data_IF_587350657886
#
_entry.id   IF_587350657886
#
_cell.length_a   1.000
_cell.length_b   1.000
_cell.length_c   1.000
_cell.angle_alpha   90.00
_cell.angle_beta   90.00
_cell.angle_gamma   90.00
#
_symmetry.space_group_name_H-M   'P 1'
#
loop_
_entity.id
_entity.type
_entity.pdbx_description
1 polymer ?
#
# COMPACT_ATOMS: atom_id res chain seq x y z
N UNK A 1 -1.34 10.80 15.14
CA UNK A 1 -0.58 10.61 14.39
C UNK A 1 -1.48 11.79 13.30
N UNK A 2 -0.50 12.79 12.27
CA UNK A 2 -1.35 13.68 11.54
C UNK A 2 -1.40 12.34 10.33
N UNK A 3 -2.41 11.70 9.97
CA UNK A 3 -2.29 10.88 8.94
C UNK A 3 -2.32 11.62 7.57
N UNK A 4 -3.21 13.04 7.59
CA UNK A 4 -3.35 13.69 6.35
C UNK A 4 -1.69 14.23 5.56
N UNK A 5 -0.88 14.53 6.54
CA UNK A 5 0.06 15.65 6.48
C UNK A 5 1.34 13.90 5.54
N UNK A 6 1.57 12.99 6.92
CA UNK A 6 2.22 11.81 5.90
C UNK A 6 1.81 11.17 5.27
N UNK A 7 0.07 10.95 4.60
CA UNK A 7 -0.26 10.25 3.32
C UNK A 7 0.07 11.90 2.45
N UNK A 8 -0.14 13.22 2.68
CA UNK A 8 0.59 13.62 1.08
C UNK A 8 2.19 13.85 0.91
N UNK A 9 2.92 13.80 1.99
CA UNK A 9 4.33 13.54 1.99
C UNK A 9 4.48 11.98 1.33
N UNK A 10 4.07 11.10 1.59
CA UNK A 10 4.29 9.42 1.07
C UNK A 10 3.68 9.94 -0.70
N UNK A 11 2.53 10.14 -1.03
CA UNK A 11 1.93 10.57 -1.62
C UNK A 11 3.07 11.29 -3.11
N UNK A 12 3.61 12.19 -2.70
CA UNK A 12 4.82 13.28 -3.17
C UNK A 12 5.47 12.36 -3.76
N UNK A 13 6.61 11.40 -2.69
CA UNK A 13 7.27 10.29 -3.17
C UNK A 13 7.05 9.05 -4.37
N UNK A 14 6.20 8.80 -4.04
CA UNK A 14 5.13 7.59 -5.22
C UNK A 14 4.86 8.40 -5.84
N UNK A 15 4.65 9.46 -6.59
CA UNK A 15 4.02 10.34 -7.53
C UNK A 15 5.48 10.69 -8.80
N UNK A 16 6.25 10.74 -7.66
CA UNK A 16 8.13 11.10 -8.05
C UNK A 16 8.61 9.98 -8.79
N UNK A 17 8.01 8.88 -8.38
CA UNK A 17 8.67 7.42 -9.21
C UNK A 17 7.52 6.87 -9.92
N UNK A 18 6.51 7.82 -10.32
CA UNK A 18 5.87 7.04 -11.12
C UNK A 18 4.88 5.72 -10.71
N UNK A 19 5.24 5.50 -9.18
CA UNK A 19 4.29 4.31 -8.93
C UNK A 19 3.19 4.30 -8.25
N UNK A 20 2.65 5.34 -8.70
CA UNK A 20 0.80 5.49 -7.80
C UNK A 20 0.01 4.53 -9.03
N UNK A 21 0.45 4.02 -9.53
CA UNK A 21 -0.59 2.94 -10.42
C UNK A 21 -0.84 1.88 -9.16
N UNK A 22 0.14 0.87 -8.62
CA UNK A 22 0.50 0.31 -7.09
C UNK A 22 -0.55 0.42 -6.33
N UNK A 23 -0.91 2.08 -5.53
CA UNK A 23 -1.54 1.88 -4.94
C UNK A 23 -3.43 2.38 -5.26
N UNK A 24 -3.60 3.04 -6.68
CA UNK A 24 -4.70 3.32 -7.19
C UNK A 24 -5.26 1.69 -8.00
N UNK A 25 -4.60 0.75 -7.76
CA UNK A 25 -5.14 -0.59 -8.53
C UNK A 25 -4.97 -0.86 -10.20
N UNK A 26 -4.45 0.43 -10.34
CA UNK A 26 -4.03 0.77 -12.06
C UNK A 26 -3.24 -0.71 -12.70
N UNK A 27 -2.31 -0.48 -11.73
CA UNK A 27 -1.30 -1.36 -12.39
C UNK A 27 -1.36 -2.75 -11.56
N UNK A 28 -2.09 -3.91 -12.34
CA UNK A 28 -2.39 -4.95 -11.87
C UNK A 28 -1.19 -6.02 -11.89
N UNK A 29 -1.59 -7.27 -10.92
CA UNK A 29 -0.05 -8.21 -11.35
C UNK A 29 -0.27 -8.63 -12.32
N UNK A 30 1.12 -8.92 -13.08
CA UNK A 30 0.76 -10.03 -14.26
C UNK A 30 1.09 -11.10 -14.13
N UNK A 31 0.37 -12.13 -14.53
CA UNK A 31 0.27 -13.80 -14.16
C UNK A 31 2.03 -13.81 -14.15
N UNK A 32 1.92 -14.96 -13.24
CA UNK A 32 3.55 -15.12 -12.81
C UNK A 32 4.13 -15.88 -13.18
N UNK A 33 3.48 -17.02 -14.33
CA UNK A 33 4.27 -17.89 -15.13
C UNK A 33 3.43 -17.43 -16.54
N UNK A 34 3.99 -17.75 -17.53
CA UNK A 34 3.75 -17.81 -19.09
C UNK A 34 3.65 -19.48 -19.80
N UNK A 35 2.53 -19.77 -20.31
CA UNK A 35 2.46 -21.05 -20.43
C UNK A 35 2.80 -21.41 -21.47
N UNK A 36 4.00 -21.19 -22.33
CA UNK A 36 4.33 -21.57 -24.08
C UNK A 36 4.26 -23.89 -24.20
N UNK A 37 3.85 -23.61 -25.65
CA UNK A 37 3.41 -24.98 -25.66
C UNK A 37 4.26 -25.94 -25.65
N UNK A 38 5.57 -25.99 -24.68
CA UNK A 38 6.33 -27.43 -24.41
C UNK A 38 6.86 -26.78 -22.94
N UNK A 39 6.39 -25.76 -22.05
CA UNK A 39 7.15 -25.33 -20.93
C UNK A 39 6.15 -24.42 -20.11
N UNK A 40 6.51 -24.50 -18.70
CA UNK A 40 6.01 -23.01 -17.92
C UNK A 40 7.52 -22.45 -17.66
N UNK A 41 7.58 -21.06 -17.64
CA UNK A 41 7.79 -20.31 -17.43
C UNK A 41 8.00 -18.79 -16.55
N UNK A 42 9.01 -18.33 -15.89
CA UNK A 42 8.27 -17.28 -14.70
C UNK A 42 8.51 -16.06 -16.13
N UNK A 43 7.26 -15.56 -16.03
CA UNK A 43 7.15 -14.39 -16.76
C UNK A 43 7.99 -12.83 -15.95
N UNK A 44 8.52 -12.33 -16.76
CA UNK A 44 9.71 -11.29 -16.62
C UNK A 44 9.04 -10.04 -16.33
N UNK A 45 7.66 -9.69 -16.60
CA UNK A 45 7.16 -8.50 -16.42
C UNK A 45 6.22 -8.87 -14.98
N UNK A 46 6.31 -10.09 -14.58
CA UNK A 46 5.64 -10.00 -13.26
C UNK A 46 6.83 -10.16 -11.97
N UNK A 47 7.71 -10.29 -12.22
CA UNK A 47 9.18 -10.39 -11.55
C UNK A 47 9.45 -8.57 -11.54
N UNK A 48 9.27 -8.05 -12.25
CA UNK A 48 9.31 -6.49 -12.85
C UNK A 48 8.39 -5.87 -11.82
N UNK A 49 7.24 -6.08 -11.88
CA UNK A 49 6.15 -5.33 -11.23
C UNK A 49 6.20 -5.53 -9.49
N UNK A 50 6.78 -7.57 -9.55
CA UNK A 50 6.86 -8.09 -7.56
C UNK A 50 7.95 -7.09 -6.82
N UNK A 51 8.96 -6.57 -7.91
CA UNK A 51 10.46 -5.70 -7.02
C UNK A 51 9.77 -4.40 -7.25
N UNK A 52 9.08 -3.60 -7.84
CA UNK A 52 8.32 -2.28 -7.49
C UNK A 52 7.78 -2.25 -6.36
N UNK A 53 6.56 -3.71 -6.36
CA UNK A 53 5.87 -3.73 -5.40
C UNK A 53 6.58 -3.87 -4.02
N UNK A 54 7.70 -4.75 -3.72
CA UNK A 54 8.30 -5.02 -2.73
C UNK A 54 8.64 -3.82 -2.20
N UNK A 55 9.65 -2.78 -3.40
CA UNK A 55 10.28 -1.31 -2.91
C UNK A 55 9.39 -0.34 -2.32
N UNK A 56 7.98 -0.29 -3.10
CA UNK A 56 7.52 0.33 -2.54
C UNK A 56 6.85 0.01 -0.95
N UNK A 57 6.44 -1.21 -0.55
CA UNK A 57 6.44 -1.70 0.08
C UNK A 57 7.00 -1.13 1.54
N UNK A 58 8.16 -1.60 0.99
CA UNK A 58 9.81 -1.47 2.36
C UNK A 58 9.55 0.21 2.20
N UNK A 59 9.48 1.23 1.40
CA UNK A 59 9.08 2.34 1.57
C UNK A 59 8.47 3.04 2.60
N UNK A 60 7.02 2.23 2.32
CA UNK A 60 5.75 3.00 3.15
C UNK A 60 6.08 2.32 5.08
N UNK A 61 6.38 0.97 4.60
CA UNK A 61 6.85 0.77 6.23
C UNK A 61 7.76 1.31 6.69
N UNK A 62 8.81 1.72 5.88
CA UNK A 62 9.60 2.52 6.71
C UNK A 62 9.29 4.03 7.24
N UNK A 63 8.22 4.37 6.91
CA UNK A 63 7.82 5.65 7.40
C UNK A 63 6.92 5.49 8.42
N UNK A 64 6.47 4.17 9.25
CA UNK A 64 5.72 4.05 10.35
C UNK A 64 6.35 3.73 11.20
N UNK A 65 5.62 3.94 12.41
CA UNK A 65 5.65 3.82 13.83
C UNK A 65 5.74 2.67 14.09
N UNK A 66 6.43 1.38 15.16
CA UNK A 66 6.09 0.40 15.32
C UNK A 66 4.90 -0.08 15.62
N UNK A 67 4.02 0.33 16.51
CA UNK A 67 2.09 0.40 16.41
C UNK A 67 1.53 0.16 15.50
N UNK A 68 1.65 0.99 14.73
CA UNK A 68 1.27 1.22 13.23
C UNK A 68 1.74 -0.28 12.28
N UNK A 69 2.91 -0.46 12.45
CA UNK A 69 3.46 -1.41 11.85
C UNK A 69 3.17 -2.78 11.48
N UNK A 70 2.67 -3.01 13.06
CA UNK A 70 1.64 -4.21 13.44
C UNK A 70 0.79 -4.29 12.84
N UNK A 71 -0.54 -3.24 12.09
CA UNK A 71 -1.01 -3.47 11.36
C UNK A 71 -0.83 -4.09 10.39
N UNK A 72 0.19 -3.95 9.21
CA UNK A 72 0.64 -4.13 8.15
C UNK A 72 1.68 -4.89 7.85
N UNK A 73 2.41 -5.58 8.60
CA UNK A 73 3.84 -6.51 8.90
C UNK A 73 3.12 -7.37 7.94
N UNK A 74 1.84 -8.12 7.74
CA UNK A 74 2.03 -9.85 7.40
C UNK A 74 1.11 -9.04 5.81
N UNK A 75 0.78 -8.14 5.56
CA UNK A 75 0.41 -8.06 3.68
C UNK A 75 1.50 -7.98 3.05
N UNK A 76 1.50 -8.47 1.74
CA UNK A 76 1.88 -8.89 0.96
C UNK A 76 1.82 -7.87 -0.42
N UNK A 77 1.34 -7.42 -0.66
CA UNK A 77 0.99 -6.43 -1.50
C UNK A 77 1.17 -5.02 -0.88
N UNK A 78 2.08 -3.89 -1.56
CA UNK A 78 1.28 -2.51 -1.14
C UNK A 78 0.10 -2.16 -1.16
N UNK A 79 -0.84 -2.38 -2.15
CA UNK A 79 -2.04 -2.26 -2.29
C UNK A 79 -3.01 -2.58 -1.10
N UNK A 80 -2.81 -3.45 -0.48
CA UNK A 80 -3.19 -4.13 1.16
C UNK A 80 -2.61 -3.09 1.99
N UNK A 81 -1.52 -3.02 1.83
CA UNK A 81 -0.92 -2.18 3.01
C UNK A 81 -1.74 -0.34 3.08
N UNK A 82 -1.74 0.34 1.56
CA UNK A 82 -2.24 1.71 1.24
C UNK A 82 -3.42 0.92 2.09
N UNK A 83 -4.46 0.36 1.76
CA UNK A 83 -5.98 0.22 1.97
C UNK A 83 -5.88 -0.03 3.36
N UNK A 84 -5.39 -0.97 4.19
CA UNK A 84 -5.15 -0.66 5.50
C UNK A 84 -4.96 -0.23 6.43
N UNK A 85 -4.02 1.09 6.08
CA UNK A 85 -3.89 1.99 6.40
C UNK A 85 -5.11 3.43 6.33
N UNK A 86 -5.90 3.59 5.05
CA UNK A 86 -6.52 4.50 5.06
C UNK A 86 -7.81 4.23 6.15
N UNK A 87 -8.11 3.06 5.64
CA UNK A 87 -9.22 2.51 6.16
C UNK A 87 -8.84 2.55 8.04
N UNK A 88 -8.05 2.22 8.80
CA UNK A 88 -8.03 2.38 10.24
C UNK A 88 -7.41 3.78 10.54
N UNK A 89 -7.21 4.80 9.43
CA UNK A 89 -7.04 5.92 10.00
C UNK A 89 -8.71 6.41 9.40
N UNK A 90 -9.64 6.66 8.56
CA UNK A 90 -10.52 6.61 8.29
C UNK A 90 -11.86 6.34 9.82
N UNK A 91 -11.72 5.25 10.26
CA UNK A 91 -12.04 4.40 11.26
C UNK A 91 -11.83 5.56 12.91
N UNK A 92 -10.91 5.85 13.06
CA UNK A 92 -10.32 7.00 13.93
C UNK A 92 -10.55 8.17 14.08
N UNK A 93 -11.32 8.79 12.63
CA UNK A 93 -11.40 10.14 12.32
C UNK A 93 -12.89 9.84 12.93
N UNK A 94 -13.91 8.61 12.71
CA UNK A 94 -15.20 8.96 12.60
C UNK A 94 -15.50 8.54 14.34
N UNK A 95 -14.63 7.44 14.90
CA UNK A 95 -14.95 7.70 16.60
C UNK A 95 -14.58 8.82 17.17
N UNK A 96 -13.71 9.13 16.91
CA UNK A 96 -13.34 10.58 17.64
C UNK A 96 -14.43 11.55 17.28
N UNK A 97 -15.03 12.26 16.33
CA UNK A 97 -15.84 12.85 15.87
C UNK A 97 -17.47 12.62 16.81
N UNK A 98 -17.70 11.35 16.32
CA UNK A 98 -18.92 10.45 17.17
C UNK A 98 -18.44 10.92 18.70
N UNK A 99 -17.33 10.67 19.00
CA UNK A 99 -17.41 10.90 20.78
C UNK A 99 -17.20 12.72 20.86
N UNK A 100 -17.16 13.03 20.51
CA UNK A 100 -16.89 14.90 20.35
C UNK A 100 -18.46 15.52 20.32
N UNK A 101 -19.75 14.79 19.32
CA UNK A 101 -20.84 14.48 18.88
C UNK A 101 -21.90 14.23 20.66
N UNK A 102 -21.21 13.14 21.31
CA UNK A 102 -21.92 12.48 22.62
C UNK A 102 -21.52 13.34 23.68
N UNK A 103 -20.38 14.64 23.35
CA UNK A 103 -20.02 15.09 24.84
C UNK A 103 -21.04 16.79 24.70
N UNK A 104 -21.56 17.24 24.04
CA UNK A 104 -22.00 18.39 23.51
C UNK A 104 -23.90 17.95 23.89
#
# INVERSE_FOLDING_TARGET
TNFVLWKTLVLCLIESQDLQGFISREIAAPDQFIITSSNQQINLDYLQWKNSDRLLRGWIRGTLSEDVLGLVVRLETTQQVWKTLEEAYALDSQERECCLLQKL
#
